data_IF_875465586800
#
_entry.id   IF_875465586800
#
_cell.length_a   1.000
_cell.length_b   1.000
_cell.length_c   1.000
_cell.angle_alpha   90.00
_cell.angle_beta   90.00
_cell.angle_gamma   90.00
#
_symmetry.space_group_name_H-M   'P 1'
#
loop_
_entity.id
_entity.type
_entity.pdbx_description
1 polymer ?
#
# COMPACT_ATOMS: atom_id res chain seq x y z
N UNK A 1 -30.87 -16.69 -0.72
CA UNK A 1 -31.64 -16.09 0.95
C UNK A 1 -30.98 -14.92 1.52
N UNK A 2 -29.37 -15.22 1.64
CA UNK A 2 -28.60 -14.21 2.04
C UNK A 2 -28.28 -13.11 1.58
N UNK A 3 -28.93 -12.39 0.20
CA UNK A 3 -28.58 -11.46 0.01
C UNK A 3 -30.06 -10.85 0.50
N UNK A 4 -30.97 -11.13 0.31
CA UNK A 4 -32.52 -10.43 0.83
C UNK A 4 -32.18 -10.32 2.14
N UNK A 5 -31.87 -11.11 2.96
CA UNK A 5 -31.20 -11.17 4.81
C UNK A 5 -30.75 -10.40 5.12
N UNK A 6 -29.29 -10.24 5.02
CA UNK A 6 -28.13 -9.06 4.47
C UNK A 6 -29.27 -7.88 4.35
N UNK A 7 -29.85 -7.74 3.50
CA UNK A 7 -30.46 -5.87 2.93
C UNK A 7 -31.51 -5.71 3.90
N UNK A 8 -32.36 -6.39 3.98
CA UNK A 8 -33.36 -6.76 5.38
C UNK A 8 -33.23 -6.06 6.69
N UNK A 9 -31.44 -6.70 6.74
CA UNK A 9 -30.91 -5.84 8.40
C UNK A 9 -30.31 -5.00 8.17
N UNK A 10 -29.59 -4.88 6.94
CA UNK A 10 -28.63 -3.38 6.74
C UNK A 10 -30.04 -2.50 6.84
N UNK A 11 -30.81 -2.39 5.91
CA UNK A 11 -31.83 -1.40 5.84
C UNK A 11 -32.75 -1.11 7.39
N UNK A 12 -32.50 -2.10 7.74
CA UNK A 12 -32.91 -2.17 9.67
C UNK A 12 -32.34 -1.02 10.37
N UNK A 13 -30.85 -1.36 10.35
CA UNK A 13 -29.70 -0.63 10.36
C UNK A 13 -29.38 1.07 10.24
N UNK A 14 -29.35 0.93 9.15
CA UNK A 14 -29.38 2.16 8.17
C UNK A 14 -30.91 3.31 8.81
N UNK A 15 -32.03 2.90 8.74
CA UNK A 15 -33.17 3.51 9.24
C UNK A 15 -32.38 4.02 10.67
N UNK A 16 -31.46 3.61 11.71
CA UNK A 16 -31.38 4.34 13.18
C UNK A 16 -30.15 5.22 13.07
N UNK A 17 -29.91 5.35 11.63
CA UNK A 17 -29.12 7.25 11.50
C UNK A 17 -27.71 6.45 11.66
N UNK A 18 -27.31 5.30 11.16
CA UNK A 18 -25.97 4.87 11.27
C UNK A 18 -25.08 5.44 10.33
N UNK A 19 -25.81 5.58 9.11
CA UNK A 19 -24.64 5.86 7.51
C UNK A 19 -25.71 6.56 6.66
N UNK A 20 -25.51 7.46 6.10
CA UNK A 20 -26.04 8.47 4.91
C UNK A 20 -25.47 7.81 3.50
N UNK A 21 -24.43 6.41 3.01
CA UNK A 21 -24.01 6.23 2.02
C UNK A 21 -24.80 5.12 0.93
N UNK A 22 -25.54 5.43 -0.09
CA UNK A 22 -26.61 5.55 -0.49
C UNK A 22 -26.44 3.71 -1.29
N UNK A 23 -25.42 3.29 -1.56
CA UNK A 23 -24.71 2.27 -2.47
C UNK A 23 -24.46 0.83 -1.01
N UNK A 24 -24.76 1.13 0.11
CA UNK A 24 -24.76 0.13 1.38
C UNK A 24 -25.47 -1.15 0.77
N UNK A 25 -26.88 -1.07 0.77
CA UNK A 25 -27.75 -2.18 0.39
C UNK A 25 -27.42 -2.92 -0.56
N UNK A 26 -26.68 -2.22 -2.09
CA UNK A 26 -26.13 -2.67 -3.60
C UNK A 26 -24.76 -3.46 -3.00
N UNK A 27 -23.52 -2.67 -2.58
CA UNK A 27 -22.81 -3.81 -1.95
C UNK A 27 -22.88 -5.10 -1.29
N UNK A 28 -23.67 -4.63 -0.19
CA UNK A 28 -24.21 -5.85 0.71
C UNK A 28 -24.41 -7.36 -0.12
N UNK A 29 -25.34 -6.88 -1.28
CA UNK A 29 -25.98 -7.79 -1.86
C UNK A 29 -25.08 -8.00 -2.89
N UNK A 30 -24.33 -7.70 -3.20
CA UNK A 30 -23.22 -8.16 -4.30
C UNK A 30 -22.44 -8.67 -3.76
N UNK A 31 -22.15 -8.50 -2.21
CA UNK A 31 -20.86 -9.36 -1.25
C UNK A 31 -21.52 -10.46 -1.09
N UNK A 32 -22.72 -10.36 -0.39
CA UNK A 32 -23.49 -11.95 -0.10
C UNK A 32 -23.68 -12.80 -1.34
N UNK A 33 -23.78 -12.08 -2.36
CA UNK A 33 -23.92 -13.33 -3.84
C UNK A 33 -22.26 -13.62 -4.06
N UNK A 34 -21.44 -13.12 -4.30
CA UNK A 34 -19.84 -13.17 -3.99
C UNK A 34 -19.56 -14.44 -3.01
N UNK A 35 -20.07 -14.42 -1.95
CA UNK A 35 -19.64 -15.01 -0.78
C UNK A 35 -20.28 -16.34 -1.16
N UNK A 36 -21.16 -16.69 -1.87
CA UNK A 36 -22.57 -17.77 -1.95
C UNK A 36 -21.77 -18.48 -3.12
N UNK A 37 -21.65 -17.59 -4.42
CA UNK A 37 -21.20 -18.30 -5.56
C UNK A 37 -19.65 -18.82 -5.27
N UNK A 38 -18.63 -18.15 -4.36
CA UNK A 38 -17.43 -18.57 -5.36
C UNK A 38 -16.49 -17.89 -6.27
N UNK A 39 -17.13 -16.97 -6.68
CA UNK A 39 -16.94 -16.16 -7.88
C UNK A 39 -15.71 -15.00 -7.25
N UNK A 40 -15.06 -14.92 -8.77
CA UNK A 40 -13.95 -13.38 -8.57
C UNK A 40 -14.68 -12.44 -8.78
N UNK A 41 -14.61 -11.98 -7.45
CA UNK A 41 -15.57 -10.35 -7.89
C UNK A 41 -14.61 -9.18 -7.09
N UNK A 42 -14.75 -8.08 -8.23
CA UNK A 42 -13.82 -6.71 -8.56
C UNK A 42 -15.22 -5.52 -8.09
N UNK A 43 -15.06 -5.27 -6.86
CA UNK A 43 -16.20 -4.20 -6.97
C UNK A 43 -15.45 -2.64 -6.85
N UNK A 44 -15.93 -1.73 -7.56
CA UNK A 44 -15.20 -0.70 -7.49
C UNK A 44 -15.81 0.46 -6.90
N UNK A 45 -15.53 1.01 -5.36
CA UNK A 45 -16.03 2.00 -4.62
C UNK A 45 -15.35 3.56 -5.09
N UNK A 46 -16.51 4.48 -5.09
CA UNK A 46 -15.74 5.70 -5.08
C UNK A 46 -14.64 5.98 -3.51
N UNK A 47 -14.12 6.86 -3.97
CA UNK A 47 -12.85 6.82 -2.67
C UNK A 47 -13.49 7.58 -1.73
N UNK A 48 -13.63 6.83 -0.30
CA UNK A 48 -14.53 7.26 0.57
C UNK A 48 -13.36 7.46 1.80
N UNK A 49 -13.23 8.62 2.33
CA UNK A 49 -12.23 8.95 3.34
C UNK A 49 -12.96 8.23 4.54
N UNK A 50 -14.71 7.39 5.12
CA UNK A 50 -14.44 7.61 6.25
C UNK A 50 -14.43 5.83 6.00
N UNK A 51 -14.64 5.09 5.00
CA UNK A 51 -14.63 3.36 4.59
C UNK A 51 -16.10 3.60 5.40
N UNK A 52 -17.13 4.21 4.70
CA UNK A 52 -18.47 3.66 5.18
C UNK A 52 -18.98 2.50 4.89
N UNK A 53 -18.42 1.46 3.49
CA UNK A 53 -18.51 0.29 3.05
C UNK A 53 -18.31 -0.95 3.98
N UNK A 54 -17.51 -0.79 5.20
CA UNK A 54 -17.73 -1.91 6.19
C UNK A 54 -19.10 -2.43 6.75
N UNK A 55 -20.00 -1.73 7.16
CA UNK A 55 -21.20 -2.35 7.05
C UNK A 55 -21.68 -3.33 5.96
N UNK A 56 -21.65 -2.94 4.91
CA UNK A 56 -22.14 -3.56 4.07
C UNK A 56 -21.06 -4.92 3.18
N UNK A 57 -20.06 -5.00 3.62
CA UNK A 57 -18.93 -5.72 3.77
C UNK A 57 -19.47 -6.85 4.85
N UNK A 58 -19.40 -6.32 5.96
CA UNK A 58 -19.64 -7.21 7.42
C UNK A 58 -20.72 -7.86 7.79
N UNK A 59 -21.75 -7.60 7.30
CA UNK A 59 -22.98 -7.44 7.15
C UNK A 59 -23.40 -8.99 6.72
N UNK A 60 -22.94 -9.16 5.48
CA UNK A 60 -23.01 -10.71 4.78
C UNK A 60 -22.40 -12.14 5.51
N UNK A 61 -21.13 -11.38 6.20
CA UNK A 61 -20.60 -12.17 6.79
C UNK A 61 -21.05 -12.70 8.20
N UNK A 62 -21.60 -11.57 8.98
CA UNK A 62 -22.16 -12.48 9.96
C UNK A 62 -23.77 -12.77 10.12
N UNK A 63 -24.10 -12.88 8.87
CA UNK A 63 -25.13 -13.50 8.60
C UNK A 63 -24.88 -15.45 8.41
N UNK A 64 -24.16 -15.20 7.32
CA UNK A 64 -23.34 -16.82 7.16
C UNK A 64 -21.77 -16.62 7.81
N UNK A 65 -21.41 -17.50 9.00
CA UNK A 65 -20.08 -17.77 9.07
C UNK A 65 -19.56 -18.32 7.57
N UNK A 66 -18.55 -17.62 7.52
CA UNK A 66 -17.78 -18.57 6.30
C UNK A 66 -16.33 -18.71 7.27
N UNK A 67 -15.31 -19.81 6.52
CA UNK A 67 -13.98 -19.87 6.56
C UNK A 67 -13.48 -18.94 5.48
N UNK A 68 -13.74 -17.93 5.20
CA UNK A 68 -12.85 -16.82 4.68
C UNK A 68 -11.88 -16.23 5.60
N UNK A 69 -10.99 -15.25 4.32
CA UNK A 69 -9.41 -14.54 4.93
C UNK A 69 -9.65 -13.58 4.48
N UNK A 70 -9.81 -12.08 5.60
CA UNK A 70 -9.59 -11.59 5.52
C UNK A 70 -8.80 -10.36 5.78
N UNK A 71 -7.60 -10.11 4.67
CA UNK A 71 -6.09 -9.25 4.52
C UNK A 71 -6.71 -8.01 4.72
N UNK A 72 -6.17 -7.32 5.67
CA UNK A 72 -6.32 -5.94 6.29
C UNK A 72 -4.98 -5.27 6.24
N UNK A 73 -5.00 -4.06 6.27
CA UNK A 73 -3.75 -2.82 6.64
C UNK A 73 -3.97 -2.94 8.48
N UNK A 74 -2.69 -2.71 9.17
CA UNK A 74 -2.65 -2.08 10.82
C UNK A 74 -4.11 -1.03 11.25
N UNK A 75 -3.92 -0.30 10.19
CA UNK A 75 -5.14 0.63 10.55
C UNK A 75 -6.73 0.02 10.27
N UNK A 76 -7.26 -0.57 9.29
CA UNK A 76 -8.00 -0.99 9.04
C UNK A 76 -8.67 -2.81 9.97
N UNK A 77 -7.60 -3.20 10.60
CA UNK A 77 -7.46 -4.28 11.42
C UNK A 77 -7.67 -3.60 12.70
N UNK A 78 -7.52 -2.10 13.17
CA UNK A 78 -7.84 -1.45 14.27
C UNK A 78 -9.29 -0.74 14.62
N UNK A 79 -9.12 -0.67 13.27
CA UNK A 79 -11.10 -0.07 13.06
C UNK A 79 -11.67 -1.45 13.07
N UNK A 80 -11.44 -2.03 12.18
CA UNK A 80 -12.71 -3.36 12.48
C UNK A 80 -12.78 -4.15 13.58
N UNK A 81 -11.30 -4.10 14.88
CA UNK A 81 -11.98 -4.71 16.02
C UNK A 81 -12.23 -3.51 16.81
N UNK A 82 -11.90 -2.21 17.41
CA UNK A 82 -12.09 -1.10 18.43
C UNK A 82 -13.32 -0.64 17.96
N UNK A 83 -13.47 -0.52 16.85
CA UNK A 83 -14.87 0.18 16.14
C UNK A 83 -16.18 -0.68 15.25
N UNK A 84 -15.90 -1.03 14.79
CA UNK A 84 -17.15 -1.63 13.84
C UNK A 84 -17.20 -3.16 14.47
N UNK A 85 -16.40 -3.81 15.16
CA UNK A 85 -17.23 -5.48 15.90
C UNK A 85 -17.51 -4.94 17.06
N UNK A 86 -17.47 -3.99 18.06
CA UNK A 86 -18.26 -3.16 18.65
C UNK A 86 -19.91 -2.69 18.81
N UNK A 87 -19.53 -2.39 17.28
CA UNK A 87 -20.94 -1.74 17.20
C UNK A 87 -22.01 -2.87 16.26
N UNK A 88 -21.15 -3.62 15.52
CA UNK A 88 -22.48 -4.33 15.03
C UNK A 88 -22.61 -5.92 16.38
N UNK A 89 -21.84 -5.96 17.80
CA UNK A 89 -21.99 -6.68 18.62
C UNK A 89 -23.17 -5.74 19.64
N UNK A 90 -23.02 -4.48 19.71
CA UNK A 90 -24.27 -3.87 20.54
C UNK A 90 -25.69 -4.02 19.92
N UNK A 91 -25.54 -4.36 18.12
CA UNK A 91 -26.76 -4.79 17.42
C UNK A 91 -27.30 -6.11 17.53
N UNK A 92 -26.57 -6.65 18.49
CA UNK A 92 -26.40 -8.36 18.18
C UNK A 92 -25.87 -9.23 17.67
N UNK A 93 -25.52 -8.56 16.22
CA UNK A 93 -24.68 -9.19 15.19
C UNK A 93 -23.01 -9.70 16.62
N UNK A 94 -22.86 -10.82 15.54
CA UNK A 94 -21.56 -11.70 16.33
C UNK A 94 -20.56 -12.23 14.73
N UNK A 95 -19.81 -11.42 15.08
CA UNK A 95 -18.62 -11.43 14.17
C UNK A 95 -17.65 -12.54 15.00
N UNK A 96 -17.58 -13.71 14.79
CA UNK A 96 -16.43 -14.70 15.09
C UNK A 96 -15.01 -13.85 14.01
N UNK A 97 -13.91 -13.65 14.73
CA UNK A 97 -12.62 -13.31 14.16
C UNK A 97 -11.32 -14.14 15.02
N UNK A 98 -10.29 -14.77 13.93
CA UNK A 98 -9.03 -15.76 14.24
C UNK A 98 -8.08 -14.56 14.35
N UNK A 99 -7.11 -14.69 15.24
CA UNK A 99 -6.10 -13.46 15.02
C UNK A 99 -4.60 -14.42 15.34
N UNK A 100 -3.71 -15.38 13.65
CA UNK A 100 -3.07 -16.34 14.19
C UNK A 100 -2.78 -16.29 12.77
N UNK A 101 -0.78 -17.16 12.80
CA UNK A 101 -0.35 -17.18 11.62
C UNK A 101 -0.82 -18.77 11.18
N UNK A 102 -1.50 -20.02 12.15
CA UNK A 102 -2.44 -20.85 11.78
C UNK A 102 -3.69 -20.89 11.51
N UNK A 103 -4.16 -21.14 10.60
CA UNK A 103 -5.93 -21.50 10.48
C UNK A 103 -6.95 -21.67 11.43
N UNK A 104 -7.88 -21.23 11.06
CA UNK A 104 -9.03 -21.28 12.58
C UNK A 104 -9.35 -22.58 12.63
N UNK A 105 -9.73 -23.49 13.54
CA UNK A 105 -10.17 -24.63 13.35
C UNK A 105 -11.98 -24.62 12.97
N UNK A 106 -12.17 -23.70 13.38
CA UNK A 106 -13.92 -23.46 13.13
C UNK A 106 -14.42 -22.60 12.32
N UNK A 107 -15.83 -22.57 11.74
CA UNK A 107 -15.98 -21.44 10.86
C UNK A 107 -15.90 -19.60 11.63
N UNK A 108 -14.63 -19.26 11.51
CA UNK A 108 -14.24 -17.95 11.97
C UNK A 108 -13.57 -17.20 10.70
N UNK A 109 -13.59 -16.24 10.55
CA UNK A 109 -13.34 -15.20 9.95
C UNK A 109 -11.71 -15.15 10.14
N UNK A 110 -10.72 -15.40 9.61
CA UNK A 110 -8.84 -15.76 9.42
C UNK A 110 -8.93 -14.24 9.33
N UNK A 111 -8.45 -13.25 10.45
CA UNK A 111 -7.79 -11.90 9.99
C UNK A 111 -5.97 -12.13 9.66
N UNK A 112 -5.69 -11.80 8.58
CA UNK A 112 -4.52 -11.60 8.08
C UNK A 112 -3.92 -9.99 7.62
N UNK A 113 -2.78 -9.91 8.27
CA UNK A 113 -1.99 -9.00 7.05
C UNK A 113 -1.00 -9.59 5.89
N UNK A 114 -1.04 -8.80 4.91
CA UNK A 114 -0.15 -8.98 3.84
C UNK A 114 1.16 -9.90 3.79
N UNK A 115 1.65 -9.82 5.08
CA UNK A 115 2.81 -10.28 5.28
C UNK A 115 2.52 -11.93 5.40
N UNK A 116 1.40 -11.73 6.85
CA UNK A 116 0.93 -13.26 7.08
C UNK A 116 -0.05 -13.93 5.35
N UNK A 117 -0.28 -13.02 4.20
CA UNK A 117 -1.01 -13.60 3.72
C UNK A 117 -0.01 -14.06 2.61
N UNK A 118 1.30 -13.53 2.67
CA UNK A 118 2.49 -14.49 2.15
C UNK A 118 3.14 -15.87 2.70
N UNK A 119 2.99 -15.69 3.54
CA UNK A 119 3.33 -17.05 4.36
C UNK A 119 2.24 -18.42 4.42
N UNK A 120 1.25 -17.52 4.35
CA UNK A 120 -0.20 -18.76 4.58
C UNK A 120 -0.23 -19.09 3.39
N UNK A 121 0.05 -18.57 2.06
CA UNK A 121 0.30 -19.30 0.99
C UNK A 121 1.02 -19.59 0.18
N UNK A 122 2.51 -19.28 0.98
CA UNK A 122 3.89 -20.20 0.87
C UNK A 122 4.40 -21.26 1.30
N UNK A 123 3.30 -21.57 2.87
CA UNK A 123 2.97 -22.68 3.74
C UNK A 123 1.68 -23.41 2.96
N UNK A 124 1.02 -22.85 2.23
CA UNK A 124 0.06 -24.00 1.35
C UNK A 124 -1.40 -23.91 2.35
N UNK A 125 -1.53 -22.94 3.80
CA UNK A 125 -2.22 -23.00 5.13
C UNK A 125 -3.85 -22.48 4.60
N UNK A 126 -3.95 -21.13 2.99
CA UNK A 126 -4.93 -20.92 2.70
C UNK A 126 -6.20 -21.84 2.56
N UNK A 127 -5.78 -23.04 1.64
CA UNK A 127 -6.67 -23.93 0.79
C UNK A 127 -7.91 -23.56 0.03
N UNK A 128 -8.77 -23.56 -0.13
CA UNK A 128 -10.25 -23.42 -0.73
C UNK A 128 -10.92 -22.09 0.33
N UNK A 129 -9.79 -21.58 0.52
CA UNK A 129 -10.95 -20.57 1.30
C UNK A 129 -10.93 -19.19 0.57
N UNK A 130 -12.09 -18.92 1.20
CA UNK A 130 -12.30 -17.65 -0.03
C UNK A 130 -11.08 -16.29 0.63
N UNK A 131 -10.80 -15.34 -0.50
CA UNK A 131 -10.09 -14.47 -0.08
C UNK A 131 -10.85 -13.06 -0.16
N UNK A 132 -11.06 -12.01 1.08
CA UNK A 132 -11.61 -10.61 0.87
C UNK A 132 -10.08 -9.82 0.88
N UNK A 133 -10.38 -8.98 -0.02
CA UNK A 133 -8.88 -8.24 -0.20
C UNK A 133 -9.86 -6.50 -0.36
N UNK A 134 -9.85 -5.95 0.97
CA UNK A 134 -10.20 -4.52 1.01
C UNK A 134 -9.25 -3.84 0.87
N UNK A 135 -9.27 -2.63 -0.40
CA UNK A 135 -8.34 -1.81 -0.88
C UNK A 135 -6.85 -2.86 -1.83
N UNK A 136 -7.65 -3.45 -2.87
CA UNK A 136 -6.65 -4.03 -3.81
C UNK A 136 -6.05 -3.49 -4.37
N UNK A 137 -6.15 -2.06 -4.62
CA UNK A 137 -5.28 -0.81 -5.29
C UNK A 137 -3.76 -0.51 -4.48
N UNK A 138 -3.66 -1.42 -3.19
CA UNK A 138 -2.84 -1.13 -2.72
C UNK A 138 -1.96 -2.43 -2.27
N UNK A 139 -1.90 -3.35 -2.79
CA UNK A 139 -2.27 -4.72 -2.47
C UNK A 139 -0.75 -5.07 -2.93
N UNK A 140 -0.44 -4.83 -4.45
CA UNK A 140 0.77 -5.06 -4.78
C UNK A 140 1.76 -4.35 -4.57
N UNK A 141 1.48 -2.60 -3.77
CA UNK A 141 2.58 -2.17 -3.21
C UNK A 141 3.17 -2.58 -2.00
N UNK A 142 1.77 -2.71 -1.50
CA UNK A 142 2.21 -3.46 0.12
C UNK A 142 2.26 -4.89 -0.14
N UNK A 143 2.33 -5.34 -1.11
CA UNK A 143 2.90 -6.87 -1.28
C UNK A 143 5.12 -6.59 -1.89
N UNK A 144 4.74 -5.78 -2.74
CA UNK A 144 6.12 -5.63 -2.82
C UNK A 144 7.07 -5.00 -1.82
N UNK A 145 6.42 -4.16 -0.65
CA UNK A 145 7.29 -4.00 0.56
C UNK A 145 7.66 -5.04 1.61
N UNK A 146 6.28 -5.98 1.44
CA UNK A 146 6.41 -7.55 2.67
C UNK A 146 7.37 -8.17 2.12
N UNK A 147 7.50 -8.24 0.93
CA UNK A 147 8.45 -9.27 0.00
C UNK A 147 10.21 -8.12 0.18
N UNK A 148 10.29 -7.20 0.26
CA UNK A 148 11.23 -6.69 -0.03
C UNK A 148 12.85 -6.51 0.97
N UNK A 149 13.67 -7.50 0.40
CA UNK A 149 14.92 -7.82 1.04
C UNK A 149 15.94 -6.41 1.35
N UNK A 150 16.24 -6.02 2.42
CA UNK A 150 16.93 -5.01 3.05
C UNK A 150 18.07 -5.89 4.03
N UNK A 151 19.02 -5.15 3.05
CA UNK A 151 20.74 -5.82 3.81
C UNK A 151 21.63 -4.71 4.26
N UNK A 152 21.33 -4.21 5.85
CA UNK A 152 22.45 -3.37 6.09
C UNK A 152 23.63 -3.58 6.91
N UNK A 153 24.35 -3.10 7.20
CA UNK A 153 25.56 -3.85 7.80
C UNK A 153 26.01 -4.56 8.56
N UNK A 154 24.36 -4.69 9.53
CA UNK A 154 24.37 -5.36 10.61
C UNK A 154 24.22 -6.98 9.74
N UNK A 155 23.84 -7.44 8.76
CA UNK A 155 23.19 -8.24 8.00
C UNK A 155 24.26 -8.82 7.12
N UNK A 156 25.33 -7.85 7.00
CA UNK A 156 27.10 -8.62 6.41
C UNK A 156 27.81 -9.13 7.69
N UNK A 157 27.86 -8.02 8.92
CA UNK A 157 28.72 -9.00 10.36
C UNK A 157 27.78 -10.13 10.44
N UNK A 158 27.24 -10.60 10.36
CA UNK A 158 26.17 -11.83 10.95
C UNK A 158 26.23 -13.18 9.77
N UNK A 159 26.77 -12.64 8.31
CA UNK A 159 27.08 -13.59 7.45
C UNK A 159 28.60 -13.72 7.71
N UNK A 160 29.34 -13.07 7.58
CA UNK A 160 31.01 -13.35 8.40
C UNK A 160 30.72 -13.98 9.62
N UNK A 161 30.14 -13.66 10.70
CA UNK A 161 29.95 -14.86 11.71
C UNK A 161 29.32 -16.29 11.40
N UNK A 162 28.85 -16.23 10.78
CA UNK A 162 27.86 -17.62 10.38
C UNK A 162 29.02 -18.52 9.16
N UNK A 163 29.81 -17.52 8.45
CA UNK A 163 30.57 -18.09 7.47
C UNK A 163 32.12 -17.79 7.47
N UNK A 164 33.04 -18.21 8.64
CA UNK A 164 34.32 -17.80 9.12
C UNK A 164 35.35 -17.98 7.79
N UNK A 165 34.96 -18.83 7.08
CA UNK A 165 35.76 -19.60 6.18
C UNK A 165 36.04 -18.22 4.48
N UNK A 166 34.60 -17.82 4.85
CA UNK A 166 34.61 -16.67 3.41
C UNK A 166 34.67 -15.39 4.24
N UNK A 167 35.49 -14.89 5.21
CA UNK A 167 35.55 -13.52 6.08
C UNK A 167 36.32 -13.01 4.89
N UNK A 168 37.77 -12.92 4.63
CA UNK A 168 38.22 -12.05 3.58
C UNK A 168 37.62 -12.02 2.18
N UNK A 169 37.13 -12.50 1.21
CA UNK A 169 36.46 -12.20 0.35
C UNK A 169 35.00 -11.63 0.18
N UNK A 170 34.47 -11.98 1.99
CA UNK A 170 33.39 -11.01 1.84
C UNK A 170 33.46 -9.40 1.99
N UNK A 171 34.62 -9.67 2.93
CA UNK A 171 34.76 -7.90 2.97
C UNK A 171 35.21 -7.41 2.25
N UNK A 172 36.38 -7.80 1.25
CA UNK A 172 37.14 -7.01 0.05
C UNK A 172 36.02 -6.82 -0.50
N UNK A 173 35.05 -7.67 -1.09
CA UNK A 173 33.55 -7.18 -1.75
C UNK A 173 32.61 -6.34 -1.39
N UNK A 174 32.41 -6.25 0.02
CA UNK A 174 31.68 -4.99 0.55
C UNK A 174 32.66 -3.75 0.84
N UNK A 175 33.94 -3.60 0.86
CA UNK A 175 34.86 -2.57 0.87
C UNK A 175 34.88 -2.16 -0.99
N UNK A 176 34.86 -2.70 -1.56
CA UNK A 176 34.82 -2.66 -3.72
C UNK A 176 33.41 -2.02 -3.69
N UNK A 177 32.22 -2.94 -3.22
CA UNK A 177 31.16 -2.22 -3.65
C UNK A 177 30.74 -0.79 -3.11
N UNK A 178 31.19 -1.03 -1.30
CA UNK A 178 31.13 0.67 -1.05
C UNK A 178 31.62 1.65 -1.43
N UNK A 179 33.15 1.20 -2.00
CA UNK A 179 33.98 2.65 -2.90
C UNK A 179 32.98 2.73 -4.20
N UNK A 180 32.64 1.95 -4.90
CA UNK A 180 32.37 2.11 -6.05
C UNK A 180 30.92 3.24 -6.12
N UNK A 181 29.93 2.41 -4.98
CA UNK A 181 28.77 3.19 -4.75
C UNK A 181 28.83 4.00 -4.31
N UNK A 182 29.94 5.11 -3.11
CA UNK A 182 30.18 6.47 -2.93
C UNK A 182 30.68 6.98 -3.90
N UNK A 183 31.30 6.40 -4.75
CA UNK A 183 32.10 7.45 -5.87
C UNK A 183 31.10 7.13 -7.26
N UNK A 184 29.78 6.70 -6.82
CA UNK A 184 28.67 7.00 -8.76
C UNK A 184 27.29 8.17 -8.01
N UNK A 185 27.17 8.08 -6.86
CA UNK A 185 26.52 9.01 -5.76
C UNK A 185 26.41 10.34 -6.64
N UNK A 186 25.12 10.56 -7.14
CA UNK A 186 24.79 11.56 -7.81
C UNK A 186 24.56 12.94 -6.98
N UNK A 187 24.11 12.36 -6.25
CA UNK A 187 23.26 13.43 -5.03
C UNK A 187 23.73 12.78 -3.55
N UNK A 188 23.96 13.36 -2.29
CA UNK A 188 23.56 13.06 -1.23
C UNK A 188 22.43 12.26 -0.74
N UNK A 189 22.32 11.30 0.09
CA UNK A 189 21.43 10.04 0.51
C UNK A 189 21.16 9.53 -1.11
N UNK A 190 21.78 9.50 -2.25
CA UNK A 190 20.95 8.94 -3.60
C UNK A 190 20.85 7.25 -3.23
N UNK A 191 19.57 6.86 -4.31
CA UNK A 191 19.62 5.33 -4.80
C UNK A 191 20.15 5.12 -5.92
N UNK A 192 21.15 4.11 -5.39
CA UNK A 192 22.33 3.80 -6.83
C UNK A 192 21.65 2.27 -7.40
N UNK A 193 21.84 2.49 -8.68
CA UNK A 193 20.94 0.80 -9.12
C UNK A 193 22.50 0.14 -9.14
N UNK A 194 22.32 -1.03 -8.30
CA UNK A 194 23.13 -1.94 -8.52
C UNK A 194 23.33 -2.80 -9.73
N UNK A 195 24.65 -3.35 -9.91
CA UNK A 195 24.91 -3.81 -11.36
C UNK A 195 24.55 -5.49 -11.21
N UNK A 196 24.15 -6.26 -12.00
CA UNK A 196 23.90 -7.40 -11.74
C UNK A 196 25.07 -8.44 -11.84
N UNK A 197 26.06 -7.97 -12.41
CA UNK A 197 27.62 -8.72 -12.36
C UNK A 197 27.71 -8.73 -11.04
N UNK A 198 27.80 -7.72 -10.27
CA UNK A 198 28.37 -7.89 -8.71
C UNK A 198 27.91 -8.50 -7.80
N UNK A 199 26.58 -8.66 -8.14
CA UNK A 199 25.42 -9.39 -7.33
C UNK A 199 25.36 -10.65 -7.90
N UNK A 200 25.54 -11.31 -8.74
CA UNK A 200 25.82 -12.73 -9.17
C UNK A 200 26.83 -13.51 -8.77
N UNK A 201 28.31 -12.64 -8.55
CA UNK A 201 29.52 -12.91 -7.92
C UNK A 201 29.43 -13.53 -6.52
N UNK A 202 28.54 -12.72 -5.89
CA UNK A 202 28.21 -12.73 -4.30
C UNK A 202 27.36 -13.73 -4.37
N UNK A 203 26.64 -14.28 -5.37
CA UNK A 203 25.27 -15.45 -5.13
C UNK A 203 26.16 -16.51 -5.65
N UNK A 204 27.15 -16.88 -6.39
CA UNK A 204 28.14 -17.32 -6.84
C UNK A 204 29.07 -17.97 -5.63
N UNK A 205 29.27 -16.86 -5.12
CA UNK A 205 30.22 -17.26 -3.79
C UNK A 205 29.17 -17.65 -2.31
N UNK A 206 27.91 -17.26 -2.28
CA UNK A 206 27.41 -17.67 -1.19
C UNK A 206 26.52 -19.19 -1.89
N UNK A 207 26.49 -19.80 -2.78
CA UNK A 207 25.90 -20.74 -2.80
C UNK A 207 26.79 -21.91 -2.81
N UNK A 208 28.44 -21.42 -2.76
CA UNK A 208 29.31 -23.01 -2.90
C UNK A 208 29.27 -22.65 -0.99
N UNK A 209 29.02 -21.95 -0.99
CA UNK A 209 29.42 -21.73 1.24
C UNK A 209 28.39 -22.36 1.98
N UNK A 210 27.52 -22.97 1.46
CA UNK A 210 25.93 -23.65 2.26
C UNK A 210 25.07 -22.80 2.70
N UNK A 211 24.64 -23.61 3.81
CA UNK A 211 23.60 -22.79 4.53
C UNK A 211 23.70 -21.19 5.05
N UNK A 212 23.20 -19.96 4.12
CA UNK A 212 23.10 -18.72 5.18
C UNK A 212 22.12 -18.30 5.41
N UNK A 213 22.50 -17.76 7.06
CA UNK A 213 21.18 -17.24 7.73
C UNK A 213 20.48 -15.97 7.18
N UNK A 214 19.20 -15.64 6.95
CA UNK A 214 18.41 -14.83 6.89
C UNK A 214 18.92 -13.54 6.68
N UNK A 215 18.99 -12.55 6.09
CA UNK A 215 18.04 -12.40 4.71
C UNK A 215 18.52 -13.27 3.59
N UNK A 216 19.70 -13.70 3.77
CA UNK A 216 20.56 -14.00 2.64
C UNK A 216 20.25 -15.06 1.86
N UNK A 217 19.63 -16.44 2.90
CA UNK A 217 19.09 -17.32 2.29
C UNK A 217 18.00 -16.91 1.19
N UNK A 218 17.09 -15.67 1.46
CA UNK A 218 16.19 -15.59 0.50
C UNK A 218 16.27 -14.67 -0.68
N UNK A 219 17.36 -13.74 -0.57
CA UNK A 219 18.54 -13.58 -1.75
C UNK A 219 18.91 -14.90 -2.18
N UNK A 220 19.34 -15.83 -2.30
CA UNK A 220 19.71 -16.98 -3.10
C UNK A 220 18.74 -17.44 -3.86
N UNK A 221 17.08 -17.08 -3.37
CA UNK A 221 16.21 -17.95 -3.55
C UNK A 221 15.77 -16.94 -4.86
N UNK A 222 15.77 -15.66 -4.44
CA UNK A 222 15.31 -14.93 -5.97
C UNK A 222 16.36 -14.85 -7.37
N UNK A 223 15.25 -14.73 -8.19
CA UNK A 223 15.64 -14.36 -9.56
C UNK A 223 16.02 -12.66 -9.98
N UNK A 224 17.19 -12.96 -10.30
CA UNK A 224 17.71 -11.53 -10.36
C UNK A 224 17.01 -10.77 -11.36
N UNK A 225 16.40 -11.41 -12.68
CA UNK A 225 15.65 -10.66 -13.20
C UNK A 225 14.17 -10.23 -13.27
N UNK A 226 13.43 -11.07 -12.08
CA UNK A 226 12.86 -10.27 -11.59
C UNK A 226 11.99 -9.56 -10.52
N UNK A 227 13.48 -9.22 -9.76
CA UNK A 227 13.68 -8.05 -9.04
C UNK A 227 14.88 -6.98 -9.04
N UNK A 228 14.28 -5.67 -8.78
CA UNK A 228 14.74 -4.65 -8.82
C UNK A 228 16.53 -4.52 -7.74
N UNK A 229 17.45 -4.19 -7.59
CA UNK A 229 17.98 -4.41 -7.18
C UNK A 229 18.63 -2.58 -6.81
N UNK A 230 18.82 -2.06 -5.84
CA UNK A 230 19.32 -1.06 -5.69
C UNK A 230 20.46 -0.76 -4.41
N UNK A 231 20.96 -0.17 -4.08
CA UNK A 231 21.95 0.47 -2.78
C UNK A 231 20.97 1.93 -2.69
N UNK A 232 20.75 1.65 -1.18
CA UNK A 232 20.11 3.28 -0.79
C UNK A 232 22.09 3.63 0.66
N UNK A 233 22.25 5.13 0.07
CA UNK A 233 23.76 5.75 0.85
C UNK A 233 22.47 5.95 1.69
N UNK A 234 23.42 6.04 2.60
CA UNK A 234 23.70 7.02 4.08
C UNK A 234 24.98 7.95 4.01
N UNK A 235 24.68 9.04 3.88
CA UNK A 235 25.86 9.94 3.69
C UNK A 235 26.54 10.30 5.17
N UNK A 236 25.14 10.60 6.41
CA UNK A 236 25.32 10.98 7.59
C UNK A 236 26.08 9.81 8.37
N UNK A 237 25.59 8.31 7.98
CA UNK A 237 26.64 7.56 8.90
C UNK A 237 27.41 6.81 7.88
N UNK A 238 27.92 7.03 7.09
CA UNK A 238 28.94 6.26 5.71
C UNK A 238 28.17 5.44 5.39
N UNK A 239 27.09 4.88 5.60
CA UNK A 239 26.44 3.35 5.51
C UNK A 239 25.98 3.82 4.34
N UNK A 240 25.51 1.87 3.65
CA UNK A 240 24.23 1.72 2.42
C UNK A 240 24.08 0.53 2.83
N UNK A 241 22.45 0.68 2.29
CA UNK A 241 21.13 0.14 2.70
C UNK A 241 21.61 -1.16 1.53
N UNK A 242 21.79 -2.59 1.11
CA UNK A 242 21.12 -2.82 -0.25
C UNK A 242 19.91 -3.36 -0.15
N UNK A 243 18.69 -2.44 -1.58
CA UNK A 243 17.39 -3.03 -1.43
C UNK A 243 17.23 -4.17 -2.96
N UNK A 244 16.64 -4.92 -2.17
CA UNK A 244 15.78 -5.70 -3.08
C UNK A 244 14.49 -5.73 -3.26
N UNK A 245 14.06 -5.75 -4.21
CA UNK A 245 12.08 -5.82 -4.49
C UNK A 245 11.45 -6.49 -5.80
N UNK A 246 10.77 -7.03 -6.07
CA UNK A 246 9.94 -7.94 -6.81
C UNK A 246 9.72 -6.72 -7.63
N UNK A 247 9.83 -6.93 -8.86
CA UNK A 247 9.54 -6.03 -10.03
C UNK A 247 7.28 -5.80 -10.39
N UNK A 248 6.97 -7.70 -10.32
CA UNK A 248 5.68 -8.06 -10.44
C UNK A 248 5.85 -8.92 -9.15
N UNK A 249 4.97 -8.58 -7.89
CA UNK A 249 4.62 -9.07 -6.67
C UNK A 249 3.74 -10.35 -6.53
N UNK A 250 2.84 -9.77 -7.83
CA UNK A 250 1.32 -10.67 -8.22
C UNK A 250 1.80 -12.29 -8.86
N UNK A 251 2.71 -11.35 -9.83
CA UNK A 251 3.63 -12.75 -10.45
C UNK A 251 4.11 -13.79 -9.37
N UNK A 252 4.88 -13.55 -8.87
CA UNK A 252 5.53 -14.16 -7.57
C UNK A 252 4.61 -14.95 -7.17
N UNK A 253 3.19 -14.60 -6.68
CA UNK A 253 2.97 -15.01 -5.95
C UNK A 253 1.70 -15.31 -6.31
N UNK A 254 2.23 -16.56 -7.76
CA UNK A 254 1.00 -17.66 -8.62
C UNK A 254 0.26 -18.52 -7.79
N UNK A 255 -1.16 -18.40 -8.50
CA UNK A 255 -2.39 -18.81 -7.66
C UNK A 255 -2.64 -18.20 -6.61
N UNK A 256 -2.23 -17.42 -5.89
CA UNK A 256 -3.18 -16.50 -4.96
C UNK A 256 -4.08 -16.01 -5.04
N UNK A 257 -4.60 -15.59 -5.89
CA UNK A 257 -5.75 -14.89 -6.70
C UNK A 257 -6.53 -15.91 -7.66
N UNK A 258 -5.75 -16.60 -8.65
CA UNK A 258 -6.37 -17.87 -9.65
C UNK A 258 -7.05 -18.58 -8.63
N UNK A 259 -6.37 -19.68 -7.85
CA UNK A 259 -6.36 -21.02 -7.35
C UNK A 259 -8.22 -20.66 -6.66
N UNK A 260 -8.62 -19.77 -5.63
CA UNK A 260 -9.40 -19.31 -4.98
C UNK A 260 -10.80 -18.26 -5.73
N UNK A 261 -11.86 -18.32 -4.52
CA UNK A 261 -12.70 -17.04 -5.03
C UNK A 261 -12.04 -15.72 -4.30
N UNK A 262 -12.52 -14.78 -4.58
CA UNK A 262 -11.55 -13.22 -4.33
C UNK A 262 -12.50 -12.52 -4.80
N UNK A 263 -12.90 -11.63 -3.38
CA UNK A 263 -13.72 -10.38 -3.20
C UNK A 263 -12.47 -9.35 -3.32
N UNK A 264 -12.52 -8.62 -4.28
CA UNK A 264 -11.96 -7.50 -4.40
C UNK A 264 -12.25 -6.20 -3.99
N UNK A 265 -11.99 -5.05 -2.99
CA UNK A 265 -12.91 -3.86 -3.24
C UNK A 265 -11.46 -2.59 -3.11
N UNK A 266 -11.99 -1.75 -4.91
CA UNK A 266 -10.85 -1.03 -4.85
C UNK A 266 -11.81 0.34 -4.33
N UNK A 267 -11.44 1.38 -3.96
CA UNK A 267 -11.06 2.54 -3.64
C UNK A 267 -10.70 3.94 -5.07
N UNK A 268 -10.09 3.15 -5.51
CA UNK A 268 -8.37 4.24 -6.26
C UNK A 268 -9.48 5.21 -7.23
N UNK A 269 -10.97 4.98 -8.00
CA UNK A 269 -11.84 5.10 -9.14
C UNK A 269 -11.20 5.07 -10.29
N UNK A 270 -9.94 4.60 -10.43
CA UNK A 270 -8.84 4.26 -11.27
C UNK A 270 -8.58 2.64 -11.58
N UNK A 271 -9.32 2.16 -12.39
CA UNK A 271 -8.79 0.55 -12.05
C UNK A 271 -8.40 -0.16 -13.82
N UNK A 272 -7.56 1.02 -14.13
CA UNK A 272 -7.12 0.82 -15.20
C UNK A 272 -5.60 -0.07 -15.04
N UNK A 273 -4.65 0.43 -14.13
CA UNK A 273 -3.38 -0.18 -13.47
C UNK A 273 -4.24 -1.67 -12.75
N UNK A 274 -4.91 -1.72 -12.10
CA UNK A 274 -4.88 -2.52 -11.63
C UNK A 274 -5.57 -3.92 -12.29
N UNK A 275 -6.55 -3.66 -13.84
CA UNK A 275 -6.70 -4.59 -14.59
C UNK A 275 -5.54 -5.09 -15.04
N UNK A 276 -4.62 -4.69 -14.73
CA UNK A 276 -3.00 -4.98 -16.05
C UNK A 276 -2.87 -6.05 -14.85
N UNK A 277 -2.50 -5.40 -13.35
CA UNK A 277 -1.69 -5.89 -12.77
C UNK A 277 -2.52 -7.62 -12.41
N UNK A 278 -3.69 -7.49 -12.31
CA UNK A 278 -4.48 -8.47 -12.38
C UNK A 278 -4.48 -9.30 -13.45
N UNK A 279 -4.75 -9.24 -14.80
CA UNK A 279 -4.42 -9.65 -15.92
C UNK A 279 -3.02 -10.26 -16.36
N UNK A 280 -2.29 -9.90 -15.67
CA UNK A 280 -0.72 -10.02 -15.69
C UNK A 280 -0.46 -11.41 -14.72
N UNK A 281 -1.04 -11.47 -13.98
CA UNK A 281 -1.27 -12.39 -12.79
C UNK A 281 -2.50 -13.47 -12.83
N UNK A 282 -2.89 -13.58 -13.84
CA UNK A 282 -4.24 -14.48 -14.76
C UNK A 282 -5.54 -14.30 -13.54
N UNK A 283 -5.31 -13.49 -13.01
CA UNK A 283 -6.59 -13.00 -12.00
C UNK A 283 -8.00 -12.37 -12.47
N UNK A 284 -8.38 -12.63 -13.97
CA UNK A 284 -9.32 -11.88 -14.38
C UNK A 284 -10.48 -12.25 -13.41
N UNK A 285 -10.93 -10.97 -13.06
CA UNK A 285 -12.64 -11.25 -12.43
C UNK A 285 -13.55 -11.47 -13.07
N UNK A 286 -14.38 -12.39 -12.65
CA UNK A 286 -16.03 -12.86 -13.16
C UNK A 286 -16.91 -11.88 -13.40
N UNK A 287 -16.76 -10.91 -12.25
CA UNK A 287 -18.23 -10.30 -11.98
C UNK A 287 -17.12 -8.75 -11.63
N UNK A 288 -17.50 -7.72 -12.45
CA UNK A 288 -17.01 -6.35 -11.89
C UNK A 288 -18.06 -5.70 -11.48
N UNK A 289 -18.32 -4.67 -10.58
CA UNK A 289 -19.03 -3.60 -10.46
C UNK A 289 -19.21 -2.28 -10.21
N UNK A 290 -19.26 -1.20 -10.54
CA UNK A 290 -18.61 0.10 -9.85
C UNK A 290 -20.15 0.95 -9.63
N UNK A 291 -19.62 1.10 -8.31
CA UNK A 291 -20.80 2.09 -7.81
C UNK A 291 -20.14 3.11 -6.82
N UNK A 292 -20.53 4.20 -8.24
CA UNK A 292 -20.36 5.50 -8.62
C UNK A 292 -21.04 6.55 -7.39
N UNK A 293 -20.48 7.94 -6.73
CA UNK A 293 -21.34 8.63 -6.03
C UNK A 293 -21.12 9.73 -6.95
N UNK A 294 -22.66 10.63 -7.02
CA UNK A 294 -23.44 11.24 -7.42
C UNK A 294 -22.20 12.98 -7.10
N UNK A 295 -21.69 12.76 -6.02
CA UNK A 295 -21.18 14.11 -5.11
C UNK A 295 -20.09 14.42 -6.13
N UNK A 296 -19.59 13.39 -6.55
CA UNK A 296 -17.99 12.89 -7.10
C UNK A 296 -18.01 13.16 -9.29
N UNK A 297 -19.33 13.48 -9.42
CA UNK A 297 -19.36 13.96 -11.20
C UNK A 297 -19.69 15.43 -11.22
N UNK A 298 -19.01 16.39 -10.29
CA UNK A 298 -19.13 17.69 -10.39
C UNK A 298 -17.31 17.94 -11.21
N UNK A 299 -17.59 18.14 -12.27
CA UNK A 299 -16.16 18.55 -13.02
C UNK A 299 -15.21 19.70 -12.03
N UNK A 300 -14.22 19.01 -11.84
CA UNK A 300 -12.48 19.65 -11.05
C UNK A 300 -12.66 20.65 -12.37
N UNK A 301 -12.67 22.03 -11.05
CA UNK A 301 -11.91 23.30 -12.21
C UNK A 301 -10.77 23.41 -12.40
N UNK A 302 -10.28 22.81 -13.79
CA UNK A 302 -8.38 22.72 -14.24
C UNK A 302 -8.06 23.95 -14.29
N UNK A 303 -7.25 24.44 -13.13
CA UNK A 303 -5.99 25.59 -14.23
C UNK A 303 -4.23 24.90 -14.58
N UNK A 304 -4.22 25.02 -15.60
CA UNK A 304 -3.12 24.53 -16.13
C UNK A 304 -2.04 26.13 -16.78
N UNK A 305 -1.03 26.23 -15.92
CA UNK A 305 -0.12 27.85 -16.36
C UNK A 305 0.29 27.47 -17.64
N UNK A 306 0.72 28.57 -18.66
CA UNK A 306 0.70 28.55 -20.02
C UNK A 306 2.33 28.49 -19.50
N UNK A 307 3.50 27.90 -20.36
CA UNK A 307 4.50 27.60 -20.82
C UNK A 307 4.89 27.39 -19.59
N UNK A 308 4.68 26.50 -18.83
CA UNK A 308 5.32 25.37 -17.71
C UNK A 308 6.36 25.09 -17.98
N UNK A 309 7.41 25.42 -17.14
CA UNK A 309 9.03 25.20 -18.08
C UNK A 309 9.10 23.97 -17.02
N UNK A 310 10.16 22.62 -17.59
CA UNK A 310 10.18 21.37 -17.17
C UNK A 310 11.20 21.49 -15.90
N UNK A 311 10.64 20.48 -15.20
CA UNK A 311 10.78 20.24 -13.46
C UNK A 311 12.63 19.65 -13.33
N UNK A 312 13.73 20.01 -14.62
CA UNK A 312 14.47 19.78 -15.00
C UNK A 312 15.55 20.79 -15.03
N UNK A 313 15.11 22.00 -15.45
CA UNK A 313 15.33 23.22 -15.83
C UNK A 313 15.41 24.02 -14.36
N UNK A 314 16.20 24.84 -14.32
CA UNK A 314 16.52 25.61 -13.07
C UNK A 314 15.22 26.90 -12.80
N UNK A 315 14.97 27.29 -14.23
CA UNK A 315 13.65 28.48 -13.63
C UNK A 315 12.52 27.82 -13.20
N UNK A 316 12.43 26.06 -12.76
CA UNK A 316 11.54 25.91 -12.84
C UNK A 316 10.90 25.88 -11.32
N UNK A 317 11.46 25.76 -10.44
CA UNK A 317 11.87 26.11 -9.14
C UNK A 317 10.85 27.44 -8.68
N UNK A 318 11.41 28.35 -9.33
CA UNK A 318 11.10 29.97 -9.16
C UNK A 318 9.81 30.23 -9.89
N UNK A 319 9.36 29.33 -11.41
CA UNK A 319 8.10 29.36 -11.47
C UNK A 319 7.15 28.54 -10.76
N UNK A 320 7.20 28.07 -10.45
CA UNK A 320 6.28 27.30 -9.61
C UNK A 320 5.90 27.71 -8.12
N UNK A 321 7.33 28.53 -7.46
CA UNK A 321 6.76 29.68 -6.37
C UNK A 321 5.80 30.49 -6.90
N UNK A 322 5.93 30.98 -7.84
CA UNK A 322 5.08 31.89 -8.49
C UNK A 322 3.81 31.78 -8.75
N UNK A 323 3.66 31.03 -9.06
CA UNK A 323 2.44 29.98 -9.32
C UNK A 323 1.25 29.24 -8.37
N UNK A 324 2.27 29.10 -7.07
CA UNK A 324 1.64 28.72 -5.67
C UNK A 324 1.60 29.95 -5.31
N UNK A 325 2.24 31.43 -4.95
CA UNK A 325 1.45 32.23 -4.68
C UNK A 325 0.23 33.18 -5.23
N UNK A 326 0.03 32.96 -6.10
CA UNK A 326 -1.09 33.31 -7.29
C UNK A 326 -2.19 32.43 -6.47
N UNK A 327 -2.02 31.12 -6.48
CA UNK A 327 -3.36 30.09 -6.10
C UNK A 327 -3.48 30.37 -4.77
N UNK A 328 -2.71 30.59 -3.76
CA UNK A 328 -3.32 31.04 -2.32
C UNK A 328 -3.83 32.32 -2.17
N UNK A 329 -3.33 33.19 -3.01
CA UNK A 329 -4.02 34.47 -2.81
C UNK A 329 -4.94 34.45 -3.59
N UNK A 330 -5.45 33.31 -4.80
CA UNK A 330 -6.45 33.51 -5.17
C UNK A 330 -7.43 32.91 -4.49
N UNK A 331 -7.42 32.27 -3.81
CA UNK A 331 -8.87 31.36 -3.50
C UNK A 331 -8.28 31.35 -1.80
N UNK A 332 -9.98 31.26 -1.44
CA UNK A 332 -10.15 30.94 0.33
C UNK A 332 -9.74 29.46 0.36
N UNK A 333 -9.19 29.21 1.59
CA UNK A 333 -9.42 27.86 1.89
C UNK A 333 -8.52 27.24 2.17
N UNK A 334 -8.29 25.93 2.51
CA UNK A 334 -6.86 25.01 2.56
C UNK A 334 -6.50 24.57 0.87
N UNK A 335 -5.56 25.18 1.26
CA UNK A 335 -4.28 25.00 -0.33
C UNK A 335 -3.28 23.46 -0.08
N UNK A 336 -3.00 22.65 -0.88
CA UNK A 336 -2.42 21.57 -0.77
C UNK A 336 -1.54 21.53 -1.71
N UNK A 337 -0.45 21.12 -1.43
CA UNK A 337 0.91 21.55 -2.21
C UNK A 337 1.48 19.80 -2.35
N UNK A 338 1.13 19.51 -3.70
CA UNK A 338 2.03 17.81 -3.23
C UNK A 338 3.10 17.45 -4.46
N UNK A 339 4.40 17.46 -3.40
CA UNK A 339 5.72 17.94 -4.46
C UNK A 339 6.85 16.20 -3.79
N UNK A 340 6.84 15.30 -4.55
CA UNK A 340 7.22 14.48 -4.08
C UNK A 340 9.26 14.67 -3.60
N UNK A 341 9.61 15.68 -5.07
CA UNK A 341 11.09 15.78 -4.19
C UNK A 341 11.14 16.71 -3.08
N UNK A 342 12.09 16.06 -2.16
CA UNK A 342 12.08 16.59 -0.86
C UNK A 342 12.46 17.99 -1.05
N UNK A 343 13.84 18.39 -1.59
CA UNK A 343 14.92 19.10 -1.35
C UNK A 343 14.17 20.49 -1.88
N UNK A 344 13.08 20.15 -3.09
CA UNK A 344 12.15 21.45 -3.93
C UNK A 344 11.24 21.35 -2.80
N UNK A 345 10.71 20.53 -2.64
CA UNK A 345 9.47 20.93 -1.37
C UNK A 345 9.78 21.55 -0.34
N UNK A 346 10.85 21.33 0.29
CA UNK A 346 11.24 22.21 1.40
C UNK A 346 11.81 23.72 1.56
N UNK A 347 12.69 23.52 0.33
CA UNK A 347 12.67 25.05 -0.46
C UNK A 347 11.79 25.78 -0.71
N UNK A 348 10.64 25.22 -1.40
CA UNK A 348 9.81 26.17 -1.73
C UNK A 348 8.63 26.44 -0.48
N UNK A 349 8.63 25.34 0.33
CA UNK A 349 7.76 25.54 1.88
C UNK A 349 8.33 26.34 2.39
N UNK A 350 9.42 26.80 2.78
CA UNK A 350 10.34 27.84 3.40
C UNK A 350 10.10 29.41 2.84
N UNK A 351 9.91 29.37 1.48
CA UNK A 351 9.68 30.49 0.57
C UNK A 351 8.43 31.02 0.79
N UNK A 352 7.31 29.79 0.85
CA UNK A 352 6.15 30.27 1.06
C UNK A 352 5.84 30.46 2.57
N UNK A 353 7.09 29.96 3.51
CA UNK A 353 6.04 30.04 4.98
C UNK A 353 7.09 31.93 5.62
N UNK A 354 8.38 32.10 4.61
CA UNK A 354 8.55 33.72 4.72
C UNK A 354 7.63 34.74 4.58
N UNK A 355 6.45 34.23 3.57
CA UNK A 355 5.60 35.23 2.58
C UNK A 355 4.06 34.95 3.21
N UNK A 356 3.84 34.00 3.95
CA UNK A 356 2.40 33.79 4.73
C UNK A 356 2.39 33.21 5.92
N UNK A 357 3.77 32.91 6.63
CA UNK A 357 3.95 33.10 7.80
C UNK A 357 3.33 31.29 8.42
N UNK A 358 3.09 31.28 9.53
CA UNK A 358 2.22 30.11 10.47
C UNK A 358 1.54 29.05 9.39
N UNK A 359 0.68 29.95 8.50
CA UNK A 359 -0.06 29.53 7.43
C UNK A 359 0.74 28.12 6.77
N UNK A 360 1.88 28.15 6.39
CA UNK A 360 2.57 27.21 5.34
C UNK A 360 3.08 26.11 6.03
N UNK A 361 2.59 24.80 6.24
CA UNK A 361 3.56 23.61 7.01
C UNK A 361 3.71 22.74 6.34
N UNK A 362 5.26 21.99 6.34
CA UNK A 362 5.21 20.89 6.03
C UNK A 362 4.64 19.15 6.19
N UNK A 363 4.15 18.49 5.81
CA UNK A 363 3.34 17.62 6.15
C UNK A 363 2.41 17.45 7.65
N UNK A 364 1.98 18.40 7.76
CA UNK A 364 0.88 18.78 8.85
C UNK A 364 -0.13 17.76 8.46
N UNK A 365 -1.32 17.21 9.96
CA UNK A 365 -2.26 16.54 9.89
C UNK A 365 -3.21 17.42 10.51
N UNK A 366 -3.18 18.89 10.63
CA UNK A 366 -4.30 19.34 11.70
C UNK A 366 -3.85 20.92 10.85
N UNK A 367 -3.79 21.22 9.78
CA UNK A 367 -3.98 22.27 9.29
C UNK A 367 -5.09 23.56 9.56
N UNK A 368 -4.77 24.74 9.42
CA UNK A 368 -5.57 26.44 9.99
C UNK A 368 -6.74 25.94 8.47
N UNK A 369 -7.92 26.26 8.99
CA UNK A 369 -9.10 26.15 7.58
C UNK A 369 -8.42 27.54 6.67
N UNK A 370 -7.66 28.16 6.25
CA UNK A 370 -7.45 28.81 5.53
C UNK A 370 -5.38 28.86 4.99
N UNK A 371 -4.98 27.26 5.81
CA UNK A 371 -3.41 27.15 5.79
C UNK A 371 -3.11 26.16 4.37
N UNK A 372 -2.00 26.10 4.35
CA UNK A 372 -1.21 25.81 2.99
C UNK A 372 -0.33 24.67 3.85
N UNK A 373 -0.32 23.37 3.17
CA UNK A 373 0.10 22.07 3.37
C UNK A 373 0.55 22.14 2.19
N UNK A 374 2.24 21.54 2.14
CA UNK A 374 2.98 20.84 1.32
C UNK A 374 3.04 19.63 1.82
N UNK A 375 3.37 18.82 1.14
CA UNK A 375 3.59 16.86 1.20
C UNK A 375 3.91 16.46 -0.23
N UNK A 376 4.31 15.16 0.08
CA UNK A 376 4.66 14.00 -0.57
C UNK A 376 3.48 13.59 -1.21
N UNK A 377 2.78 13.02 -2.33
CA UNK A 377 1.82 12.21 -2.49
C UNK A 377 1.54 11.29 -1.25
N UNK A 378 3.12 10.25 -1.36
CA UNK A 378 2.84 9.23 -0.36
C UNK A 378 1.82 9.64 1.01
N UNK A 379 2.69 10.56 1.56
CA UNK A 379 2.20 11.05 2.47
C UNK A 379 0.69 11.71 2.74
N UNK A 380 0.35 12.25 1.42
CA UNK A 380 -1.07 12.89 1.29
C UNK A 380 -2.12 11.61 1.38
N UNK A 381 -1.72 10.48 0.71
CA UNK A 381 -2.38 9.24 0.95
C UNK A 381 -2.44 8.51 2.19
N UNK A 382 -1.60 8.77 3.39
CA UNK A 382 -1.93 8.36 4.16
C UNK A 382 -2.22 8.83 5.80
N UNK A 383 -2.27 9.76 5.10
CA UNK A 383 -2.74 11.26 6.15
C UNK A 383 -3.77 11.77 5.43
N UNK A 384 -4.77 11.60 4.14
CA UNK A 384 -6.21 11.89 3.65
C UNK A 384 -7.04 11.70 5.05
N UNK A 385 -7.45 10.64 5.52
CA UNK A 385 -8.47 10.60 6.84
C UNK A 385 -8.27 11.61 8.13
N UNK A 386 -7.28 12.05 7.78
CA UNK A 386 -6.99 13.55 9.45
C UNK A 386 -7.30 14.54 8.92
N UNK A 387 -7.44 14.71 7.15
CA UNK A 387 -7.30 15.98 6.89
C UNK A 387 -8.92 16.93 6.36
N UNK A 388 -9.56 17.78 6.52
CA UNK A 388 -10.58 18.30 6.83
C UNK A 388 -11.61 18.05 4.97
N UNK A 389 -12.37 17.84 5.03
CA UNK A 389 -13.43 17.29 3.74
C UNK A 389 -13.11 18.87 3.38
N UNK A 390 -12.99 18.72 2.05
CA UNK A 390 -12.94 20.22 1.44
C UNK A 390 -14.20 21.22 1.02
#
# INVERSE_FOLDING_TARGET
MLEAQAHSHLKTLLRQGESNWPHHLTLSRLVGRSLRRGDRTLLSLAPNQRERWWLGLLMPLCLQPSSAVLVLTAQQRQRLLQVERPRLARQGFRLACWEGNSPPPQDQLWLLDHAGLIQAHRHGLLGDRQLLLPGIDQLSEQLRRCMAIRLDASHWEQLRLALPQAEKPLLEMHERLSRQLFREAPRVDACIRLDNSACQSLRDLLSVLGPCPSPWSDLLTCDPREWANWAELDHTMLQWSWCLEPLEPLQQLQGLLSQRPVLMLSDSGDSTRLEQELLAANATPTVTAVLRETELEEPLPLFAPRRQPLPNTEIYAEHLLEQSRRLILGRPGLTVLLLDDPSLRRTLTASLAAEFGTRVQDECTAPEANGVISGSWSWWLQHLHLLPEP
#
